data_IF_288400135372
#
_entry.id   IF_288400135372
#
_cell.length_a   1.000
_cell.length_b   1.000
_cell.length_c   1.000
_cell.angle_alpha   90.00
_cell.angle_beta   90.00
_cell.angle_gamma   90.00
#
_symmetry.space_group_name_H-M   'P 1'
#
loop_
_entity.id
_entity.type
_entity.pdbx_description
1 polymer ?
#
# COMPACT_ATOMS: atom_id res chain seq x y z
N UNK A 1 -13.03 -3.76 5.52
CA UNK A 1 -12.34 -3.36 4.08
C UNK A 1 -11.73 -4.94 3.75
N UNK A 2 -10.06 -5.28 4.46
CA UNK A 2 -9.98 -6.68 3.67
C UNK A 2 -11.02 -8.14 4.04
N UNK A 3 -11.23 -8.14 5.09
CA UNK A 3 -12.55 -9.05 5.38
C UNK A 3 -13.81 -9.23 4.57
N UNK A 4 -14.29 -7.91 4.52
CA UNK A 4 -15.45 -7.81 3.70
C UNK A 4 -15.21 -7.91 2.33
N UNK A 5 -14.20 -7.34 1.60
CA UNK A 5 -13.40 -7.75 0.44
C UNK A 5 -13.95 -9.28 -0.49
N UNK A 6 -13.24 -10.07 0.90
CA UNK A 6 -13.16 -11.59 1.03
C UNK A 6 -14.63 -12.12 0.47
N UNK A 7 -15.44 -11.65 1.35
CA UNK A 7 -17.01 -11.79 0.87
C UNK A 7 -17.64 -11.27 -0.35
N UNK A 8 -17.19 -10.22 -0.89
CA UNK A 8 -17.58 -9.55 -1.68
C UNK A 8 -17.48 -9.92 -3.25
N UNK A 9 -16.20 -11.00 -3.00
CA UNK A 9 -15.19 -11.46 -4.38
C UNK A 9 -16.31 -12.34 -4.85
N UNK A 10 -16.93 -13.09 -3.82
CA UNK A 10 -17.98 -14.10 -3.87
C UNK A 10 -19.55 -14.05 -4.36
N UNK A 11 -19.97 -12.68 -4.13
CA UNK A 11 -20.92 -12.59 -4.26
C UNK A 11 -21.70 -12.03 -5.91
N UNK A 12 -22.78 -12.30 -6.40
CA UNK A 12 -23.45 -12.10 -7.33
C UNK A 12 -23.95 -10.51 -7.84
N UNK A 13 -23.62 -9.69 -8.01
CA UNK A 13 -23.61 -8.25 -8.15
C UNK A 13 -22.84 -7.81 -9.06
N UNK A 14 -23.17 -6.49 -9.71
CA UNK A 14 -22.64 -5.58 -10.61
C UNK A 14 -21.55 -5.44 -10.30
N UNK A 15 -20.30 -4.53 -10.83
CA UNK A 15 -18.79 -4.42 -9.96
C UNK A 15 -19.28 -3.07 -9.49
N UNK A 16 -20.22 -2.50 -9.56
CA UNK A 16 -20.37 -1.12 -8.80
C UNK A 16 -21.01 -0.88 -8.10
N UNK A 17 -22.39 -2.03 -7.86
CA UNK A 17 -22.75 -2.36 -6.41
C UNK A 17 -21.70 -3.04 -5.07
N UNK A 18 -20.64 -3.88 -5.89
CA UNK A 18 -19.38 -4.04 -5.16
C UNK A 18 -18.79 -2.89 -4.61
N UNK A 19 -18.23 -1.85 -5.24
CA UNK A 19 -17.79 -0.66 -4.63
C UNK A 19 -18.54 -0.07 -4.00
N UNK A 20 -19.83 0.07 -4.56
CA UNK A 20 -20.96 1.02 -3.80
C UNK A 20 -21.17 0.47 -2.25
N UNK A 21 -21.24 -1.10 -1.43
CA UNK A 21 -21.02 -1.86 -0.70
C UNK A 21 -19.94 -2.09 0.06
N UNK A 22 -18.95 -1.35 -0.63
CA UNK A 22 -17.30 -0.50 0.23
C UNK A 22 -17.51 0.33 1.18
N UNK A 23 -17.83 1.41 0.42
CA UNK A 23 -18.68 2.51 1.14
C UNK A 23 -19.19 2.06 2.40
N UNK A 24 -19.62 1.40 2.79
CA UNK A 24 -20.32 1.29 3.91
C UNK A 24 -19.23 0.90 5.19
N UNK A 25 -18.15 -0.04 4.86
CA UNK A 25 -17.34 -0.41 5.22
C UNK A 25 -15.93 0.60 5.51
N UNK A 26 -15.25 1.49 4.46
CA UNK A 26 -14.36 2.36 3.96
C UNK A 26 -14.55 3.66 4.36
N UNK A 27 -15.24 4.39 4.32
CA UNK A 27 -16.57 5.74 4.66
C UNK A 27 -16.44 5.41 6.42
N UNK A 28 -16.30 7.08 6.78
CA UNK A 28 -16.74 7.06 8.17
C UNK A 28 -17.50 8.41 7.82
N UNK A 29 -17.27 9.64 6.89
CA UNK A 29 -17.57 10.72 7.35
C UNK A 29 -18.54 11.11 5.62
N UNK A 30 -18.48 10.47 4.45
CA UNK A 30 -18.92 10.98 3.43
C UNK A 30 -19.19 9.48 2.50
N UNK A 31 -20.50 8.87 1.86
CA UNK A 31 -20.16 8.09 0.96
C UNK A 31 -19.96 8.85 -0.05
N UNK A 32 -19.00 8.29 -1.57
CA UNK A 32 -19.62 9.36 -2.77
C UNK A 32 -20.93 8.76 -3.08
N UNK A 33 -21.02 9.73 -3.95
CA UNK A 33 -22.32 9.46 -4.89
C UNK A 33 -21.89 8.48 -6.07
N UNK A 34 -22.67 7.75 -6.47
CA UNK A 34 -22.32 6.66 -7.63
C UNK A 34 -23.77 6.57 -8.36
N UNK A 35 -23.07 7.34 -9.58
CA UNK A 35 -24.31 6.99 -10.80
C UNK A 35 -24.35 5.66 -11.73
N UNK A 36 -25.34 5.24 -12.39
CA UNK A 36 -25.71 3.85 -13.14
C UNK A 36 -24.23 4.13 -14.16
N UNK A 37 -23.86 5.09 -14.88
CA UNK A 37 -23.17 5.07 -16.31
C UNK A 37 -21.81 5.59 -16.19
N UNK A 38 -21.62 5.27 -14.78
CA UNK A 38 -19.83 5.44 -14.19
C UNK A 38 -19.38 3.80 -14.69
N UNK A 39 -18.07 3.93 -14.94
CA UNK A 39 -17.33 2.75 -14.29
C UNK A 39 -16.97 2.44 -13.47
N UNK A 40 -16.76 1.41 -13.12
CA UNK A 40 -16.13 0.51 -11.72
C UNK A 40 -15.22 0.78 -11.19
N UNK A 41 -13.94 1.69 -11.85
CA UNK A 41 -12.58 2.19 -11.74
C UNK A 41 -13.03 3.65 -11.48
N UNK A 42 -14.21 4.30 -12.08
CA UNK A 42 -14.27 5.62 -11.23
C UNK A 42 -15.28 5.76 -10.20
N UNK A 43 -16.20 4.77 -9.97
CA UNK A 43 -16.70 4.46 -8.51
C UNK A 43 -15.24 3.91 -7.95
N UNK A 44 -14.79 3.20 -7.91
CA UNK A 44 -13.45 2.66 -7.19
C UNK A 44 -12.39 4.15 -6.68
N UNK A 45 -11.77 4.78 -7.41
CA UNK A 45 -11.69 6.44 -7.39
C UNK A 45 -12.05 7.09 -6.66
N UNK A 46 -13.50 7.17 -6.70
CA UNK A 46 -14.51 7.64 -5.59
C UNK A 46 -14.17 7.48 -3.92
N UNK A 47 -14.61 6.13 -4.38
CA UNK A 47 -14.06 5.91 -3.07
C UNK A 47 -13.32 5.63 -2.34
N UNK A 48 -12.02 5.57 -3.08
CA UNK A 48 -10.07 5.42 -2.52
C UNK A 48 -10.67 7.21 -2.02
N UNK A 49 -11.04 7.99 -2.84
CA UNK A 49 -10.85 9.45 -2.12
C UNK A 49 -11.82 10.05 -1.09
N UNK A 50 -12.33 8.91 -0.87
CA UNK A 50 -13.47 9.62 0.37
C UNK A 50 -13.12 8.19 1.49
N UNK A 51 -12.25 7.21 1.29
CA UNK A 51 -11.77 6.30 2.30
C UNK A 51 -11.16 7.40 3.49
N UNK A 52 -11.09 6.98 4.70
CA UNK A 52 -10.49 7.46 5.98
C UNK A 52 -8.67 7.37 5.59
N UNK A 53 -7.57 8.13 6.05
CA UNK A 53 -6.61 8.19 6.34
C UNK A 53 -5.84 6.81 6.63
N UNK A 54 -6.69 6.30 7.42
CA UNK A 54 -5.87 4.39 7.82
C UNK A 54 -6.40 3.62 6.71
N UNK A 55 -7.36 3.61 5.96
CA UNK A 55 -7.87 3.04 4.63
C UNK A 55 -6.97 3.45 3.82
N UNK A 56 -6.33 4.20 3.45
CA UNK A 56 -5.64 4.34 1.56
C UNK A 56 -4.36 3.94 2.44
N UNK A 57 -4.02 4.13 3.85
CA UNK A 57 -2.68 3.69 4.06
C UNK A 57 -2.72 2.26 4.38
N UNK A 58 -3.88 1.43 4.40
CA UNK A 58 -3.96 -0.18 3.84
C UNK A 58 -3.20 -0.29 2.17
N UNK A 59 -4.12 0.44 1.89
CA UNK A 59 -3.89 0.32 0.29
C UNK A 59 -2.47 0.52 -0.39
N UNK A 60 -2.09 1.50 0.25
CA UNK A 60 -0.63 1.60 -0.31
C UNK A 60 0.75 0.66 0.76
N UNK A 61 0.44 0.08 2.26
CA UNK A 61 1.70 -1.16 2.32
C UNK A 61 0.81 -2.40 1.96
N UNK A 62 0.21 -2.68 1.64
CA UNK A 62 -0.27 -4.04 1.50
C UNK A 62 -0.71 -4.47 -0.09
N UNK A 63 -0.52 -3.41 -1.27
CA UNK A 63 -0.48 -3.70 -2.61
C UNK A 63 0.54 -2.88 -2.94
N UNK A 64 1.62 -3.99 -2.86
CA UNK A 64 3.26 -3.50 -3.17
C UNK A 64 3.17 -3.18 -4.28
N UNK A 65 2.82 -4.04 -5.25
CA UNK A 65 2.40 -3.58 -6.55
C UNK A 65 2.06 -2.11 -7.15
N UNK A 66 3.51 -1.41 -8.21
CA UNK A 66 2.24 -0.25 -8.91
C UNK A 66 0.82 -0.85 -9.34
N UNK A 67 -0.46 0.33 -8.72
CA UNK A 67 -1.16 0.85 -9.56
C UNK A 67 -1.13 0.86 -11.36
N UNK A 68 -2.33 0.09 -11.48
CA UNK A 68 -2.28 0.42 -13.25
C UNK A 68 -3.17 1.11 -14.06
N UNK A 69 -3.37 2.43 -13.07
CA UNK A 69 -4.58 3.37 -13.83
C UNK A 69 -3.73 4.28 -13.38
N UNK A 70 -4.10 5.95 -13.42
CA UNK A 70 -3.62 6.75 -13.23
C UNK A 70 -2.78 6.98 -12.12
N UNK A 71 -2.75 7.08 -11.03
CA UNK A 71 -2.21 6.89 -9.74
C UNK A 71 -1.76 5.42 -9.47
N UNK A 72 -0.21 5.80 -9.31
CA UNK A 72 0.42 4.15 -9.56
C UNK A 72 0.13 4.03 -7.81
N UNK A 73 0.79 4.71 -6.90
CA UNK A 73 0.75 4.05 -5.46
C UNK A 73 -0.65 3.57 -5.06
N UNK A 74 -1.97 3.46 -5.42
CA UNK A 74 -3.17 2.61 -5.32
C UNK A 74 -3.52 1.83 -6.20
N UNK A 75 -3.91 0.56 -5.76
CA UNK A 75 -3.77 -0.29 -6.55
C UNK A 75 -5.24 -0.21 -7.15
N UNK A 76 -5.55 -0.39 -8.62
CA UNK A 76 -7.07 -0.24 -9.38
C UNK A 76 -7.93 -1.30 -8.32
N UNK A 77 -9.46 -1.06 -9.09
CA UNK A 77 -10.51 -2.43 -8.51
C UNK A 77 -10.02 -3.44 -9.46
N UNK A 78 -9.62 -3.57 -10.23
CA UNK A 78 -9.27 -4.85 -11.27
C UNK A 78 -7.89 -5.83 -10.18
N UNK A 79 -7.10 -4.49 -9.97
CA UNK A 79 -6.09 -5.31 -8.83
C UNK A 79 -6.39 -5.64 -7.70
N UNK A 80 -7.13 -4.99 -6.91
CA UNK A 80 -7.94 -5.34 -5.95
C UNK A 80 -8.92 -6.39 -5.70
N UNK A 81 -9.48 -7.01 -7.22
CA UNK A 81 -10.29 -8.12 -7.44
C UNK A 81 -9.50 -9.37 -7.70
N UNK A 82 -8.65 -9.10 -8.14
CA UNK A 82 -7.81 -10.06 -8.52
C UNK A 82 -6.74 -11.09 -7.86
N UNK A 83 -5.95 -10.13 -7.34
CA UNK A 83 -4.65 -10.56 -6.00
C UNK A 83 -5.01 -11.06 -5.33
N UNK A 84 -4.20 -11.92 -4.72
CA UNK A 84 -4.15 -12.76 -3.14
C UNK A 84 -5.10 -11.47 -1.84
N UNK A 85 -5.71 -11.16 -1.69
CA UNK A 85 -6.13 -10.54 -0.64
C UNK A 85 -4.85 -10.73 0.44
N UNK A 86 -4.22 -9.45 1.49
CA UNK A 86 -3.40 -8.98 2.27
C UNK A 86 -4.13 -9.86 3.47
N UNK A 87 -3.46 -10.93 4.28
CA UNK A 87 -3.75 -11.43 5.75
C UNK A 87 -3.62 -10.03 6.55
N UNK A 88 -4.65 -9.80 7.30
CA UNK A 88 -4.91 -8.66 7.79
C UNK A 88 -3.92 -9.67 9.45
N UNK A 89 -4.12 -10.79 9.69
CA UNK A 89 -3.44 -11.57 10.65
C UNK A 89 -1.93 -11.30 11.28
N UNK A 90 -1.35 -10.19 10.47
CA UNK A 90 0.34 -9.62 10.68
C UNK A 90 0.24 -8.42 10.84
N UNK A 91 -0.93 -7.19 10.90
CA UNK A 91 -0.28 -6.47 10.95
C UNK A 91 -1.32 -5.18 11.60
N UNK A 92 -0.69 -4.76 12.71
CA UNK A 92 -1.05 -3.58 13.64
C UNK A 92 -1.24 -2.50 12.87
N UNK A 93 -1.58 -1.31 14.03
CA UNK A 93 -2.44 0.00 13.62
C UNK A 93 -1.31 0.95 12.59
N UNK A 94 -1.43 0.96 10.97
CA UNK A 94 -0.48 1.78 10.89
C UNK A 94 -1.36 3.48 10.84
N UNK A 95 -0.70 3.88 11.89
CA UNK A 95 -0.78 5.14 12.19
C UNK A 95 -0.72 6.48 10.98
N UNK A 96 -1.68 7.13 10.61
CA UNK A 96 -1.81 8.38 9.95
C UNK A 96 -0.59 8.53 9.18
N UNK A 97 -0.38 7.89 8.29
CA UNK A 97 0.69 8.03 7.83
C UNK A 97 0.83 8.44 5.78
N UNK A 98 -0.96 8.70 5.93
CA UNK A 98 -1.30 9.07 4.27
C UNK A 98 -2.39 10.27 4.29
N UNK A 99 -1.92 11.39 4.31
CA UNK A 99 -2.79 12.58 4.26
C UNK A 99 -3.14 12.24 2.87
N UNK A 100 -4.68 13.32 2.88
CA UNK A 100 -5.17 14.07 1.56
C UNK A 100 -5.04 15.60 1.37
N UNK A 101 -4.30 15.87 0.29
CA UNK A 101 -4.44 17.64 0.02
C UNK A 101 -5.64 17.33 -0.60
N UNK A 102 -6.67 17.96 -0.23
CA UNK A 102 -7.62 18.21 -0.90
C UNK A 102 -7.95 19.14 -2.24
N UNK A 103 -6.82 20.18 -2.07
CA UNK A 103 -6.80 20.96 -2.78
C UNK A 103 -6.06 20.66 -4.16
N UNK A 104 -4.93 20.15 -3.91
CA UNK A 104 -4.06 19.28 -4.97
C UNK A 104 -4.43 18.30 -5.32
N UNK A 105 -5.97 17.20 -5.05
CA UNK A 105 -5.90 16.53 -5.24
C UNK A 105 -5.22 14.97 -5.42
N UNK A 106 -4.20 15.30 -4.25
CA UNK A 106 -3.01 14.72 -3.98
C UNK A 106 -2.86 13.57 -2.63
N UNK A 107 -2.42 12.68 -2.11
CA UNK A 107 -2.49 11.90 -1.17
C UNK A 107 -0.95 11.96 -0.48
N UNK A 108 -0.84 12.33 0.30
CA UNK A 108 0.62 12.43 0.74
C UNK A 108 1.16 11.58 2.02
N UNK A 109 2.35 11.18 1.90
CA UNK A 109 2.76 10.15 3.22
C UNK A 109 3.97 10.72 4.00
N UNK A 110 3.60 10.97 5.12
CA UNK A 110 4.28 11.67 6.27
C UNK A 110 4.79 10.40 7.49
N UNK A 111 5.96 9.59 6.57
CA UNK A 111 6.77 8.96 7.32
C UNK A 111 8.24 8.56 7.07
N UNK A 112 9.19 8.02 7.16
CA UNK A 112 10.33 7.42 7.01
C UNK A 112 10.52 7.02 5.74
N UNK A 113 11.12 7.85 4.95
CA UNK A 113 11.77 7.39 3.22
C UNK A 113 12.88 7.46 3.47
N UNK A 114 13.88 6.31 2.34
CA UNK A 114 14.68 6.51 1.82
C UNK A 114 14.84 6.82 0.45
N UNK A 115 15.48 8.03 0.15
CA UNK A 115 15.83 8.56 -1.25
C UNK A 115 16.60 8.03 -1.97
N UNK A 116 17.52 7.24 -1.61
CA UNK A 116 18.54 6.03 -2.19
C UNK A 116 19.41 5.10 -1.70
N UNK A 117 19.36 4.27 -2.25
CA UNK A 117 19.95 2.79 -2.19
C UNK A 117 20.21 2.29 -3.43
N UNK A 118 21.48 1.14 -2.81
CA UNK A 118 21.32 -0.14 -4.24
C UNK A 118 20.77 -1.08 -3.35
N UNK A 119 19.96 -2.08 -4.22
CA UNK A 119 19.37 -3.24 -3.73
C UNK A 119 20.07 -4.24 -4.75
N UNK A 120 21.68 -4.99 -4.29
CA UNK A 120 22.43 -6.16 -4.83
C UNK A 120 21.00 -6.76 -5.58
N UNK A 121 21.07 -7.26 -6.99
CA UNK A 121 20.11 -8.28 -7.64
C UNK A 121 20.08 -8.96 -6.50
N UNK A 122 18.28 -9.30 -6.25
CA UNK A 122 17.56 -9.90 -5.39
C UNK A 122 17.81 -11.26 -6.27
N UNK A 123 17.99 -12.54 -5.25
CA UNK A 123 17.85 -14.04 -6.08
C UNK A 123 16.91 -14.04 -7.09
N UNK A 124 16.66 -14.53 -8.49
CA UNK A 124 15.90 -14.74 -9.14
C UNK A 124 14.54 -15.42 -8.31
N UNK A 125 13.58 -14.61 -8.55
CA UNK A 125 12.51 -14.94 -7.70
C UNK A 125 11.97 -16.35 -7.92
N UNK A 126 11.27 -16.68 -7.09
CA UNK A 126 10.87 -18.40 -6.85
C UNK A 126 10.02 -18.42 -6.93
N UNK A 127 9.69 -19.09 -8.08
CA UNK A 127 8.11 -19.17 -8.24
C UNK A 127 6.99 -20.62 -7.36
N UNK A 128 7.60 -20.54 -5.97
CA UNK A 128 6.87 -21.06 -5.05
C UNK A 128 6.84 -20.44 -3.80
N UNK A 129 6.50 -18.99 -4.13
CA UNK A 129 5.68 -18.25 -3.22
C UNK A 129 6.29 -17.99 -1.54
N UNK A 130 7.82 -18.18 -1.90
CA UNK A 130 8.88 -17.96 -0.91
C UNK A 130 9.05 -16.19 -0.96
N UNK A 131 9.16 -15.60 0.25
CA UNK A 131 9.63 -14.21 0.21
C UNK A 131 10.71 -14.14 0.15
N UNK A 132 11.33 -13.44 -1.29
CA UNK A 132 12.53 -12.70 -2.14
C UNK A 132 13.44 -12.20 -0.42
N UNK A 133 14.25 -12.43 -0.41
CA UNK A 133 15.13 -12.05 0.66
C UNK A 133 16.32 -11.13 -0.53
N UNK A 134 17.04 -10.12 0.54
CA UNK A 134 18.25 -9.11 -0.31
C UNK A 134 18.43 -8.16 0.86
N UNK A 135 19.77 -7.76 0.02
CA UNK A 135 20.22 -6.50 1.15
C UNK A 135 20.35 -5.17 0.43
N UNK A 136 19.97 -4.41 1.71
CA UNK A 136 19.88 -3.04 0.80
C UNK A 136 21.21 -2.38 1.73
N UNK A 137 21.78 -1.73 0.91
CA UNK A 137 22.76 -0.51 0.95
C UNK A 137 22.57 0.71 1.06
N UNK A 138 22.18 1.37 2.26
CA UNK A 138 22.02 3.10 2.27
C UNK A 138 23.20 3.85 2.84
N UNK A 139 23.28 5.70 2.38
CA UNK A 139 24.02 5.87 2.70
C UNK A 139 23.57 6.97 3.92
N UNK A 140 23.96 6.96 5.08
CA UNK A 140 23.44 7.87 6.19
C UNK A 140 24.29 9.63 5.90
N UNK A 141 23.68 10.44 6.63
CA UNK A 141 24.11 11.58 6.52
C UNK A 141 25.98 12.02 6.91
N UNK A 142 26.32 10.80 7.94
CA UNK A 142 27.87 11.15 7.58
C UNK A 142 28.40 10.35 6.57
N UNK A 143 27.84 10.02 5.52
CA UNK A 143 28.53 9.08 4.43
C UNK A 143 28.83 7.57 4.34
N UNK A 144 28.42 7.15 5.88
CA UNK A 144 28.72 6.16 6.18
C UNK A 144 27.93 5.03 5.72
N UNK A 145 28.26 3.57 4.90
CA UNK A 145 27.46 2.50 3.70
C UNK A 145 26.88 1.69 5.03
N UNK A 146 25.53 1.85 5.06
CA UNK A 146 25.15 0.70 5.85
C UNK A 146 24.37 -0.30 5.50
N UNK A 147 24.46 -1.97 5.36
CA UNK A 147 23.97 -2.69 4.72
C UNK A 147 22.75 -3.38 6.14
N UNK A 148 21.30 -3.19 5.53
CA UNK A 148 20.02 -3.72 5.73
C UNK A 148 19.85 -5.16 5.51
N UNK A 149 19.60 -5.99 5.53
CA UNK A 149 18.63 -7.16 5.49
C UNK A 149 17.38 -6.58 5.32
N UNK A 150 16.68 -7.34 3.93
CA UNK A 150 15.16 -6.98 3.27
C UNK A 150 14.54 -8.12 3.30
N UNK A 151 13.59 -8.25 2.90
CA UNK A 151 12.22 -9.36 2.93
C UNK A 151 10.87 -8.49 2.06
N UNK A 152 11.09 -9.42 0.86
CA UNK A 152 9.63 -8.73 -0.11
C UNK A 152 9.05 -9.90 0.29
N UNK A 153 7.74 -9.58 0.69
CA UNK A 153 6.40 -10.58 0.59
C UNK A 153 5.98 -10.83 -1.04
N UNK A 154 6.76 -9.96 -1.95
CA UNK A 154 6.04 -9.93 -3.15
C UNK A 154 7.13 -11.01 -4.45
N UNK A 155 6.62 -11.14 -5.15
CA UNK A 155 7.13 -11.85 -6.51
C UNK A 155 7.95 -10.97 -7.21
N UNK A 156 7.35 -9.36 -7.37
CA UNK A 156 7.78 -8.75 -8.71
C UNK A 156 9.36 -8.12 -7.96
N UNK A 157 9.81 -8.43 -9.86
CA UNK A 157 11.35 -8.27 -9.51
C UNK A 157 11.58 -6.54 -9.17
N UNK A 158 12.70 -5.91 -8.41
CA UNK A 158 13.02 -4.51 -7.95
C UNK A 158 14.30 -4.31 -8.70
N UNK A 159 13.86 -4.02 -9.49
CA UNK A 159 14.68 -2.80 -10.81
C UNK A 159 15.82 -2.16 -10.08
N UNK A 160 17.14 -2.60 -9.83
CA UNK A 160 17.87 -1.35 -9.41
C UNK A 160 18.20 0.22 -10.02
N UNK A 161 18.76 1.21 -9.13
CA UNK A 161 18.19 2.28 -9.00
C UNK A 161 16.80 3.22 -9.68
N UNK A 162 15.72 2.68 -9.40
CA UNK A 162 14.48 3.32 -9.51
C UNK A 162 13.55 2.27 -8.81
N UNK A 163 13.93 2.87 -7.29
CA UNK A 163 12.61 2.59 -5.80
C UNK A 163 12.34 3.47 -4.95
N UNK A 164 11.48 3.96 -4.49
CA UNK A 164 10.99 4.40 -3.69
C UNK A 164 10.77 3.56 -2.08
N UNK A 165 10.94 3.75 -0.94
CA UNK A 165 10.91 2.68 0.02
C UNK A 165 10.59 3.51 1.10
N UNK A 166 9.07 2.94 1.65
CA UNK A 166 8.13 3.73 2.47
C UNK A 166 7.70 2.89 3.70
N UNK A 167 7.96 3.32 4.65
CA UNK A 167 8.32 2.65 6.09
C UNK A 167 7.53 2.73 7.71
N UNK A 168 6.56 1.61 7.15
CA UNK A 168 5.22 1.76 8.27
C UNK A 168 5.70 1.37 9.98
N UNK A 169 5.17 2.58 10.82
CA UNK A 169 5.41 2.56 12.45
C UNK A 169 4.03 1.21 12.84
N UNK A 170 4.67 0.09 13.20
CA UNK A 170 3.51 -0.59 13.73
C UNK A 170 3.88 -0.27 15.28
N UNK A 171 2.00 -0.35 15.73
CA UNK A 171 2.14 -0.23 17.28
C UNK A 171 1.61 -1.84 17.90
N UNK A 172 2.48 -2.44 19.05
CA UNK A 172 2.01 -3.87 19.25
C UNK A 172 0.94 -3.82 20.14
N UNK A 173 0.25 -4.66 20.09
CA UNK A 173 -0.79 -5.60 20.79
C UNK A 173 -0.68 -5.22 22.20
N UNK A 174 -2.14 -5.10 22.72
CA UNK A 174 -2.67 -4.22 23.99
C UNK A 174 -2.57 -5.57 24.56
N UNK A 175 -1.77 -6.56 24.62
CA UNK A 175 -2.06 -8.33 25.44
C UNK A 175 -0.75 -8.46 26.02
N UNK A 176 0.81 -7.56 25.30
CA UNK A 176 2.05 -7.59 26.08
C UNK A 176 2.34 -6.47 27.24
N UNK A 177 2.61 -6.92 28.36
CA UNK A 177 2.73 -5.60 28.97
C UNK A 177 4.10 -5.16 28.50
N UNK A 178 4.64 -5.55 27.15
CA UNK A 178 6.17 -5.00 27.10
C UNK A 178 5.47 -3.81 25.97
N UNK A 179 5.49 -2.88 25.76
CA UNK A 179 5.21 -2.06 25.07
C UNK A 179 6.77 -1.88 23.99
N UNK A 180 7.80 -2.54 23.38
CA UNK A 180 8.42 -2.65 22.57
C UNK A 180 7.50 -1.73 21.43
N UNK A 181 8.37 -0.68 21.26
CA UNK A 181 8.44 0.61 19.82
C UNK A 181 8.77 -0.33 18.99
N UNK A 182 8.61 -1.15 18.04
CA UNK A 182 9.00 -1.70 16.67
C UNK A 182 8.79 -0.81 15.76
N UNK A 183 9.46 0.02 15.63
CA UNK A 183 10.01 1.34 14.91
C UNK A 183 9.36 0.87 13.12
N UNK A 184 9.59 -0.09 12.00
CA UNK A 184 9.69 -0.84 10.91
C UNK A 184 9.57 -1.78 10.72
N UNK A 185 8.57 -2.39 10.59
CA UNK A 185 8.17 -3.72 10.33
C UNK A 185 7.78 -3.92 8.59
N UNK A 186 6.91 -2.93 8.33
CA UNK A 186 6.42 -2.76 6.95
C UNK A 186 7.31 -1.80 6.00
N UNK A 187 7.76 -2.51 4.57
CA UNK A 187 8.26 -1.80 3.97
C UNK A 187 7.38 -1.56 2.10
N UNK A 188 7.10 -0.71 1.48
CA UNK A 188 6.73 -0.74 -0.05
C UNK A 188 7.91 -0.33 -0.35
N UNK A 189 8.29 -1.59 -1.48
CA UNK A 189 9.80 -1.22 -2.29
C UNK A 189 9.07 -0.89 -4.35
N UNK A 190 9.19 -0.16 -4.83
CA UNK A 190 8.33 -0.16 -5.96
C UNK A 190 9.05 1.30 -6.98
N UNK A 191 8.83 1.60 -8.59
CA UNK A 191 9.14 2.21 -9.43
C UNK A 191 8.63 3.49 -9.03
N UNK A 192 8.08 4.41 -7.41
CA UNK A 192 7.11 5.27 -7.74
C UNK A 192 7.83 6.64 -8.75
N UNK A 193 7.55 6.72 -9.62
CA UNK A 193 8.38 8.29 -10.16
C UNK A 193 7.08 9.15 -9.78
N UNK A 194 7.87 10.21 -9.23
CA UNK A 194 7.51 11.71 -8.75
C UNK A 194 6.68 12.77 -9.90
N UNK A 195 7.45 11.79 -11.51
CA UNK A 195 7.22 12.67 -12.94
C UNK A 195 5.37 12.69 -13.19
N UNK A 196 5.09 11.83 -12.44
CA UNK A 196 3.48 11.73 -12.73
C UNK A 196 2.66 12.85 -11.62
N UNK A 197 2.89 13.54 -11.55
CA UNK A 197 2.64 14.49 -10.47
C UNK A 197 1.78 14.56 -9.48
N UNK A 198 1.91 13.62 -8.45
CA UNK A 198 1.10 13.31 -7.33
C UNK A 198 1.82 12.70 -6.38
N UNK A 199 2.12 14.05 -5.64
CA UNK A 199 3.55 13.53 -4.15
C UNK A 199 2.54 12.33 -3.31
N UNK A 200 3.50 11.33 -2.88
CA UNK A 200 2.74 10.06 -2.33
C UNK A 200 2.94 10.64 -0.93
#
# INVERSE_FOLDING_TARGET
>A
MFGFLSEMRKWWSTPLDKVAGLAHSCCIWCVPIYREDQSEEEAWTALVNAMSVRKRAYLLFFYPEPGDGDISWRPSWRQVMAKPLPSLRRYSVLQNKVERMEKADVDVYKGPRIDSGDVPRMADGSQDGTPQQGELVVKDDSGTLHTIQIVADHAYPILDGVYTLIGGKARFDYLSENFEYVYMRDWVVGRWTLEAGREI
#
